data_IF_496170612932
#
_entry.id   IF_496170612932
#
_cell.length_a   1.000
_cell.length_b   1.000
_cell.length_c   1.000
_cell.angle_alpha   90.00
_cell.angle_beta   90.00
_cell.angle_gamma   90.00
#
_symmetry.space_group_name_H-M   'P 1'
#
loop_
_entity.id
_entity.type
_entity.pdbx_description
1 polymer ?
#
# COMPACT_ATOMS: atom_id res chain seq x y z
N UNK A 1 -17.84 -18.76 -4.52
CA UNK A 1 -17.06 -18.94 -3.06
C UNK A 1 -17.22 -19.92 -2.79
N UNK A 2 -15.81 -20.00 -2.28
CA UNK A 2 -15.92 -21.33 -1.33
C UNK A 2 -16.37 -21.16 -0.26
N UNK A 3 -16.63 -21.74 0.55
CA UNK A 3 -16.83 -21.89 2.46
C UNK A 3 -14.99 -21.37 2.92
N UNK A 4 -14.45 -22.31 2.56
CA UNK A 4 -12.94 -21.86 3.29
C UNK A 4 -12.45 -20.76 3.28
N UNK A 5 -12.84 -19.93 2.11
CA UNK A 5 -12.08 -18.54 1.84
C UNK A 5 -13.15 -17.53 2.75
N UNK A 6 -14.28 -17.94 2.63
CA UNK A 6 -15.44 -16.66 4.18
C UNK A 6 -14.91 -17.12 4.88
N UNK A 7 -14.28 -18.25 6.09
CA UNK A 7 -14.18 -18.57 7.12
C UNK A 7 -12.59 -17.86 7.20
N UNK A 8 -11.57 -17.92 6.52
CA UNK A 8 -10.09 -17.09 6.42
C UNK A 8 -10.81 -15.29 6.80
N UNK A 9 -11.46 -14.99 5.99
CA UNK A 9 -11.53 -13.57 6.22
C UNK A 9 -11.79 -13.01 7.65
N UNK A 10 -13.17 -13.81 8.09
CA UNK A 10 -13.44 -13.55 9.10
C UNK A 10 -12.85 -14.05 10.62
N UNK A 11 -11.88 -14.23 9.95
CA UNK A 11 -10.46 -14.39 10.98
C UNK A 11 -9.34 -13.23 10.48
N UNK A 12 -9.10 -13.01 9.84
CA UNK A 12 -8.87 -11.94 9.92
C UNK A 12 -9.31 -10.72 9.87
N UNK A 13 -10.25 -10.27 9.58
CA UNK A 13 -11.13 -9.32 9.57
C UNK A 13 -11.01 -9.00 11.76
N UNK A 14 -10.77 -10.26 12.60
CA UNK A 14 -10.56 -9.81 13.84
C UNK A 14 -9.52 -8.77 14.70
N UNK A 15 -8.37 -8.91 13.50
CA UNK A 15 -7.10 -8.03 14.03
C UNK A 15 -7.09 -7.19 12.94
N UNK A 16 -7.01 -5.80 13.77
CA UNK A 16 -7.27 -4.75 13.06
C UNK A 16 -6.20 -3.80 12.41
N UNK A 17 -5.02 -4.37 12.32
CA UNK A 17 -3.49 -4.25 11.79
C UNK A 17 -3.31 -5.23 11.06
N UNK A 18 -3.02 -6.69 11.39
CA UNK A 18 -2.16 -7.90 11.25
C UNK A 18 -3.01 -8.20 9.89
N UNK A 19 -4.35 -8.73 10.43
CA UNK A 19 -5.59 -8.89 9.60
C UNK A 19 -5.87 -7.97 8.00
N UNK A 20 -5.87 -6.80 8.56
CA UNK A 20 -5.99 -5.78 7.26
C UNK A 20 -4.96 -5.58 6.16
N UNK A 21 -3.87 -6.19 6.76
CA UNK A 21 -2.70 -6.14 6.01
C UNK A 21 -3.11 -7.32 4.80
N UNK A 22 -3.58 -8.42 4.89
CA UNK A 22 -3.69 -9.61 4.16
C UNK A 22 -4.70 -9.11 2.93
N UNK A 23 -3.89 -8.15 2.42
CA UNK A 23 -4.87 -7.93 0.67
C UNK A 23 -5.21 -8.39 0.09
N UNK A 24 -4.96 -9.61 -0.58
CA UNK A 24 -4.70 -10.50 -0.71
C UNK A 24 -6.74 -11.40 -1.16
N UNK A 25 -6.18 -11.24 0.43
CA UNK A 25 -7.87 -12.19 0.90
C UNK A 25 -8.65 -11.20 0.56
N UNK A 26 -8.93 -9.99 1.01
CA UNK A 26 -9.75 -9.14 0.46
C UNK A 26 -10.40 -8.64 -1.04
N UNK A 27 -9.25 -8.52 -1.45
CA UNK A 27 -9.36 -8.25 -2.93
C UNK A 27 -9.67 -9.70 -3.99
N UNK A 28 -9.31 -10.62 -3.37
CA UNK A 28 -10.30 -11.91 -4.12
C UNK A 28 -11.78 -12.06 -3.75
N UNK A 29 -12.41 -11.16 -2.69
CA UNK A 29 -13.55 -10.81 -2.48
C UNK A 29 -14.09 -9.60 -3.53
N UNK A 30 -13.43 -8.52 -4.41
CA UNK A 30 -14.00 -7.83 -5.11
C UNK A 30 -14.20 -8.87 -6.30
N UNK A 31 -12.82 -9.32 -6.62
CA UNK A 31 -12.60 -10.17 -7.75
C UNK A 31 -13.79 -11.18 -8.38
N UNK A 32 -14.39 -11.46 -7.08
CA UNK A 32 -15.36 -12.63 -7.02
C UNK A 32 -16.66 -11.93 -7.64
N UNK A 33 -17.16 -10.75 -7.94
CA UNK A 33 -18.00 -10.01 -8.33
C UNK A 33 -17.70 -8.99 -9.53
N UNK A 34 -16.98 -8.33 -9.45
CA UNK A 34 -16.61 -7.67 -10.05
C UNK A 34 -15.11 -7.64 -11.32
N UNK A 35 -15.28 -7.56 -12.85
CA UNK A 35 -14.46 -7.54 -13.50
C UNK A 35 -12.95 -6.91 -12.93
N UNK A 36 -11.49 -7.36 -12.79
CA UNK A 36 -10.69 -6.97 -12.82
C UNK A 36 -10.37 -5.85 -13.52
N UNK A 37 -10.69 -5.37 -14.58
CA UNK A 37 -11.04 -3.51 -15.23
C UNK A 37 -11.74 -2.59 -14.78
N UNK A 38 -12.42 -2.95 -13.67
CA UNK A 38 -12.94 -2.45 -12.60
C UNK A 38 -13.06 -2.27 -11.36
N UNK A 39 -11.45 -2.64 -11.22
CA UNK A 39 -10.57 -2.69 -9.98
C UNK A 39 -9.42 -2.14 -9.82
N UNK A 40 -9.34 -0.69 -9.40
CA UNK A 40 -7.54 -0.24 -9.85
C UNK A 40 -7.52 -0.58 -8.90
N UNK A 41 -6.23 -1.17 -8.54
CA UNK A 41 -4.90 -0.48 -7.14
C UNK A 41 -4.08 0.05 -7.65
N UNK A 42 -3.36 1.02 -6.24
CA UNK A 42 -2.54 1.46 -6.70
C UNK A 42 -2.00 1.41 -5.05
N UNK A 43 -0.34 2.43 -5.25
CA UNK A 43 0.15 1.66 -3.94
C UNK A 43 0.69 3.30 -2.85
N UNK A 44 1.24 3.17 -1.87
CA UNK A 44 1.04 4.37 -1.19
C UNK A 44 2.71 5.19 -1.52
N UNK A 45 3.31 4.19 -1.83
CA UNK A 45 4.71 4.00 -2.19
C UNK A 45 4.75 5.07 -3.75
N UNK A 46 4.07 4.57 -4.67
CA UNK A 46 3.70 5.22 -5.93
C UNK A 46 2.93 6.33 -5.95
N UNK A 47 2.13 6.34 -5.22
CA UNK A 47 1.76 8.15 -4.38
C UNK A 47 3.29 9.36 -4.43
N UNK A 48 3.18 8.08 -2.94
CA UNK A 48 4.21 9.31 -2.60
C UNK A 48 5.52 9.77 -3.49
N UNK A 49 6.06 8.51 -4.50
CA UNK A 49 7.06 8.95 -5.36
C UNK A 49 6.75 9.79 -6.52
N UNK A 50 5.76 9.45 -7.06
CA UNK A 50 5.12 9.77 -8.43
C UNK A 50 3.41 10.16 -8.18
N UNK A 51 3.15 11.13 -7.38
CA UNK A 51 1.52 11.23 -7.32
C UNK A 51 1.07 12.31 -8.17
N UNK A 52 1.70 12.81 -9.73
CA UNK A 52 0.98 12.93 -10.60
C UNK A 52 0.21 11.79 -11.37
N UNK A 53 1.70 11.13 -11.72
CA UNK A 53 1.03 9.88 -12.09
C UNK A 53 0.23 8.87 -11.95
N UNK A 54 0.00 9.13 -10.47
CA UNK A 54 -1.13 8.04 -9.45
C UNK A 54 -2.55 8.71 -9.98
N UNK A 55 -2.42 10.40 -9.72
CA UNK A 55 -3.97 10.82 -10.05
C UNK A 55 -4.08 10.69 -11.49
N UNK A 56 -3.46 10.64 -12.39
CA UNK A 56 -3.44 10.34 -14.00
C UNK A 56 -4.31 9.03 -13.86
N UNK A 57 -3.55 8.08 -13.45
CA UNK A 57 -4.34 6.75 -13.34
C UNK A 57 -5.39 6.62 -12.98
N UNK A 58 -5.96 7.10 -12.07
CA UNK A 58 -7.05 7.22 -11.29
C UNK A 58 -8.16 8.16 -12.44
N UNK A 59 -7.70 9.27 -12.68
CA UNK A 59 -8.61 9.69 -13.71
C UNK A 59 -8.93 9.08 -14.90
N UNK A 60 -8.06 8.18 -15.57
CA UNK A 60 -8.07 7.52 -16.67
C UNK A 60 -9.15 6.61 -16.35
N UNK A 61 -9.18 5.64 -15.01
CA UNK A 61 -9.71 4.71 -14.36
C UNK A 61 -11.48 4.91 -14.57
N UNK A 62 -11.23 6.29 -13.65
CA UNK A 62 -12.42 6.96 -13.72
C UNK A 62 -13.52 7.31 -14.81
N UNK A 63 -12.84 7.47 -16.07
CA UNK A 63 -12.58 8.20 -17.25
C UNK A 63 -13.36 9.61 -17.44
N UNK A 64 -12.55 10.37 -16.38
CA UNK A 64 -12.84 11.55 -16.27
C UNK A 64 -11.39 12.38 -17.16
N UNK A 65 -11.83 13.29 -18.07
CA UNK A 65 -10.38 14.17 -18.30
C UNK A 65 -9.91 14.67 -17.46
N UNK A 66 -8.13 14.18 -17.71
CA UNK A 66 -7.21 15.00 -17.53
C UNK A 66 -7.12 16.43 -16.66
N UNK A 67 -7.34 16.47 -15.46
CA UNK A 67 -7.22 17.95 -14.64
C UNK A 67 -5.79 18.36 -15.20
N UNK A 68 -5.53 19.51 -15.17
CA UNK A 68 -3.94 20.57 -14.99
C UNK A 68 -3.47 20.91 -13.45
N UNK A 69 -3.35 20.00 -12.94
CA UNK A 69 -2.31 19.77 -11.82
C UNK A 69 -1.25 20.87 -11.83
N UNK A 70 -0.78 21.61 -10.60
CA UNK A 70 0.03 22.45 -10.32
C UNK A 70 0.99 21.53 -9.61
N UNK A 71 1.99 20.79 -10.59
CA UNK A 71 2.96 19.45 -10.14
C UNK A 71 3.74 20.29 -8.86
N UNK A 72 3.96 21.20 -8.56
CA UNK A 72 4.82 21.66 -7.05
C UNK A 72 3.62 21.74 -5.94
N UNK A 73 2.62 22.19 -6.33
CA UNK A 73 1.32 21.66 -5.58
C UNK A 73 1.16 20.15 -4.99
N UNK A 74 1.18 19.26 -5.58
CA UNK A 74 0.66 17.85 -5.78
C UNK A 74 1.88 17.18 -4.98
N UNK A 75 3.00 17.51 -5.30
CA UNK A 75 4.39 17.11 -4.48
C UNK A 75 4.37 17.39 -3.23
N UNK A 76 4.03 18.60 -2.99
CA UNK A 76 3.74 19.20 -1.95
C UNK A 76 3.38 18.15 -0.07
N UNK A 77 4.00 18.21 0.33
CA UNK A 77 4.09 17.25 1.99
C UNK A 77 3.28 17.62 2.62
N UNK A 78 2.72 17.58 4.04
CA UNK A 78 1.57 18.66 4.46
C UNK A 78 2.15 16.67 5.54
N UNK A 79 1.79 17.55 7.07
CA UNK A 79 2.33 16.90 7.83
C UNK A 79 3.44 16.13 8.57
N UNK A 80 4.18 16.92 7.76
CA UNK A 80 6.07 16.47 8.12
C UNK A 80 6.10 16.39 9.08
N UNK A 81 6.98 15.71 9.98
CA UNK A 81 7.95 15.74 11.37
C UNK A 81 7.92 17.24 11.71
N UNK A 82 7.89 17.62 13.20
CA UNK A 82 7.39 19.33 13.43
C UNK A 82 6.83 20.09 12.65
N UNK A 83 5.78 19.75 11.99
CA UNK A 83 4.84 20.71 11.28
C UNK A 83 3.39 20.06 11.33
N UNK A 84 2.13 19.59 11.76
CA UNK A 84 0.84 18.92 11.97
C UNK A 84 -0.17 20.07 12.02
N UNK A 85 0.29 21.31 11.03
CA UNK A 85 -0.73 22.57 10.80
C UNK A 85 -0.78 21.97 9.09
N UNK A 86 -1.79 22.67 8.81
CA UNK A 86 -2.82 23.19 7.15
C UNK A 86 -1.73 23.47 6.22
N UNK A 87 -1.21 24.83 6.75
CA UNK A 87 0.04 25.69 6.32
C UNK A 87 1.14 25.59 6.47
N UNK A 88 1.44 24.14 6.45
CA UNK A 88 2.34 24.07 6.92
C UNK A 88 3.51 23.04 5.61
N UNK A 89 2.94 23.38 4.52
CA UNK A 89 3.93 22.40 3.17
C UNK A 89 5.31 22.62 3.20
N UNK A 90 5.78 21.07 2.95
CA UNK A 90 7.42 21.10 3.05
C UNK A 90 7.52 20.62 1.84
N UNK A 91 8.81 20.32 1.14
CA UNK A 91 9.12 19.29 0.14
C UNK A 91 9.88 18.64 1.00
N UNK A 92 9.80 17.03 -0.44
CA UNK A 92 10.37 15.92 0.80
C UNK A 92 11.45 16.04 1.28
N UNK A 93 12.70 16.59 0.44
CA UNK A 93 13.86 16.97 0.88
C UNK A 93 14.49 17.21 2.25
N UNK A 94 12.71 18.26 3.00
CA UNK A 94 13.16 19.19 4.08
C UNK A 94 12.21 17.97 5.25
N UNK A 95 12.05 17.19 4.99
CA UNK A 95 11.31 15.76 5.96
C UNK A 95 12.49 15.23 6.65
N UNK A 96 12.64 15.41 8.53
CA UNK A 96 14.03 15.13 8.57
C UNK A 96 13.86 13.18 9.23
N UNK A 97 14.52 12.83 8.66
CA UNK A 97 14.59 11.13 8.91
C UNK A 97 13.86 10.77 10.46
N UNK A 98 13.20 9.55 10.16
CA UNK A 98 12.52 8.46 11.25
C UNK A 98 14.44 8.49 12.20
N UNK A 99 14.64 8.87 13.33
CA UNK A 99 15.63 8.59 14.19
C UNK A 99 14.77 7.66 15.37
N UNK A 100 15.56 6.51 15.91
CA UNK A 100 15.00 5.57 16.93
C UNK A 100 14.26 4.38 16.20
N UNK A 101 14.06 3.54 17.39
CA UNK A 101 12.94 2.55 17.37
C UNK A 101 11.86 2.87 17.66
N UNK A 102 10.62 2.66 17.30
CA UNK A 102 9.44 2.44 18.12
C UNK A 102 9.81 1.81 19.45
N UNK A 103 8.89 2.54 20.38
CA UNK A 103 8.51 1.89 21.87
C UNK A 103 10.08 1.21 23.05
N UNK A 104 11.06 1.24 22.60
CA UNK A 104 11.96 1.00 24.02
C UNK A 104 12.54 -0.30 23.43
N UNK A 105 11.84 -1.12 22.30
CA UNK A 105 12.03 -2.38 22.19
C UNK A 105 13.62 -2.70 21.39
N UNK A 106 14.57 -3.47 22.05
CA UNK A 106 15.97 -3.33 20.72
C UNK A 106 15.45 -3.64 19.85
N UNK A 107 16.69 -3.39 18.49
CA UNK A 107 16.99 -3.33 17.55
C UNK A 107 16.94 -5.34 16.96
N UNK A 108 17.53 -5.67 17.86
CA UNK A 108 17.31 -7.51 17.49
C UNK A 108 15.63 -7.93 18.01
N UNK A 109 15.14 -7.26 19.12
CA UNK A 109 13.79 -7.80 18.71
C UNK A 109 12.88 -7.35 17.97
N UNK A 110 13.07 -5.91 17.46
CA UNK A 110 12.45 -5.27 16.05
C UNK A 110 12.85 -6.40 14.90
N UNK A 111 13.50 -6.95 14.44
CA UNK A 111 14.49 -7.68 13.69
C UNK A 111 13.51 -8.60 13.69
N UNK A 112 13.37 -9.50 14.94
CA UNK A 112 12.73 -10.52 14.98
C UNK A 112 11.58 -10.83 14.68
N UNK A 113 10.99 -9.52 14.97
CA UNK A 113 9.43 -9.34 14.39
C UNK A 113 9.04 -8.76 13.28
N UNK A 114 9.74 -8.11 12.74
CA UNK A 114 9.85 -8.21 11.32
C UNK A 114 9.74 -9.00 10.43
N UNK A 115 10.62 -9.90 10.93
CA UNK A 115 11.00 -11.40 10.34
C UNK A 115 9.97 -12.37 10.26
N UNK A 116 9.05 -12.19 11.30
CA UNK A 116 7.87 -13.13 11.95
C UNK A 116 6.93 -12.18 10.76
N UNK A 117 6.48 -10.94 10.72
CA UNK A 117 5.83 -10.34 9.72
C UNK A 117 5.85 -10.64 8.64
N UNK A 118 7.01 -10.74 7.95
CA UNK A 118 7.67 -11.22 6.32
C UNK A 118 6.90 -12.73 6.51
N UNK A 119 7.56 -13.21 7.29
CA UNK A 119 7.26 -15.24 7.33
C UNK A 119 5.51 -15.20 7.21
N UNK A 120 4.92 -14.45 8.03
CA UNK A 120 3.41 -14.50 7.86
C UNK A 120 2.96 -13.73 6.25
N UNK A 121 3.34 -12.63 6.34
CA UNK A 121 3.16 -12.03 4.69
C UNK A 121 3.33 -12.64 3.56
N UNK A 122 4.43 -13.19 3.07
CA UNK A 122 4.91 -13.93 2.60
C UNK A 122 3.91 -14.93 1.31
N UNK A 123 3.14 -15.83 2.39
CA UNK A 123 2.33 -16.57 0.98
C UNK A 123 1.04 -15.41 0.53
N UNK A 124 0.86 -14.27 0.91
CA UNK A 124 0.04 -13.16 0.87
C UNK A 124 0.12 -12.56 -0.26
N UNK A 125 1.78 -12.24 -0.49
CA UNK A 125 2.41 -11.29 -1.10
C UNK A 125 2.70 -11.67 -2.17
N UNK A 126 3.23 -13.24 -2.14
CA UNK A 126 3.35 -14.49 -3.56
C UNK A 126 1.92 -14.10 -4.65
N UNK A 127 0.98 -13.88 -3.70
CA UNK A 127 -0.63 -14.39 -4.91
C UNK A 127 -0.64 -12.85 -5.20
N UNK A 128 -0.32 -11.40 -4.81
CA UNK A 128 -0.47 -10.45 -4.79
C UNK A 128 0.89 -10.28 -6.51
N UNK A 129 1.89 -10.95 -6.40
CA UNK A 129 3.10 -10.74 -7.07
C UNK A 129 2.47 -11.60 -8.57
N UNK A 130 1.86 -12.75 -8.31
CA UNK A 130 1.43 -13.68 -9.32
C UNK A 130 -0.23 -12.91 -10.00
N UNK A 131 -0.86 -11.95 -9.12
CA UNK A 131 -1.96 -11.81 -9.94
C UNK A 131 -1.58 -9.71 -10.68
N UNK A 132 -0.25 -9.27 -10.10
CA UNK A 132 0.41 -8.32 -10.62
C UNK A 132 1.12 -8.88 -12.29
N UNK A 133 1.77 -9.95 -12.48
CA UNK A 133 2.27 -10.63 -13.35
C UNK A 133 1.02 -10.88 -14.32
N UNK A 134 -0.04 -11.25 -13.72
CA UNK A 134 -1.36 -11.72 -14.67
C UNK A 134 -1.91 -10.26 -14.85
N UNK A 135 -1.38 -9.17 -14.94
CA UNK A 135 -2.07 -8.37 -15.08
C UNK A 135 -3.60 -7.80 -14.71
N UNK A 136 -3.98 -8.41 -13.83
CA UNK A 136 -5.31 -8.15 -12.21
C UNK A 136 -5.20 -7.26 -11.70
N UNK A 137 -3.77 -6.83 -11.41
CA UNK A 137 -4.25 -5.49 -10.39
C UNK A 137 -2.23 -4.48 -11.20
N UNK A 138 -2.51 -3.59 -10.66
CA UNK A 138 -0.96 -2.89 -11.18
C UNK A 138 -0.06 -3.57 -10.38
N UNK A 139 1.36 -3.38 -11.22
CA UNK A 139 2.63 -4.38 -10.63
C UNK A 139 2.94 -3.53 -9.19
N UNK A 140 3.09 -4.49 -8.68
CA UNK A 140 3.83 -4.35 -7.45
C UNK A 140 5.01 -3.28 -7.19
N UNK A 141 5.16 -2.26 -6.38
CA UNK A 141 6.09 -2.17 -5.37
C UNK A 141 7.39 -2.71 -5.65
N UNK A 142 9.21 -3.04 -6.46
CA UNK A 142 9.91 -3.61 -6.12
C UNK A 142 10.54 -4.11 -5.61
N UNK A 143 10.49 -3.15 -4.17
CA UNK A 143 10.99 -3.13 -2.67
C UNK A 143 9.99 -4.12 -2.54
N UNK A 144 9.08 -4.68 -2.38
CA UNK A 144 7.89 -5.71 -1.86
C UNK A 144 8.65 -7.03 -2.28
N UNK A 145 8.79 -6.78 -3.79
CA UNK A 145 9.16 -8.33 -3.78
C UNK A 145 11.21 -8.67 -3.31
N UNK A 146 11.37 -7.73 -3.17
CA UNK A 146 12.88 -8.13 -2.40
C UNK A 146 12.52 -8.43 -1.18
N UNK A 147 11.42 -7.82 -0.12
CA UNK A 147 11.38 -7.97 0.98
C UNK A 147 10.47 -9.34 1.02
N UNK A 148 9.80 -9.80 -0.01
CA UNK A 148 9.09 -11.31 0.49
C UNK A 148 9.57 -12.07 -1.02
N UNK A 149 10.16 -12.11 -1.56
CA UNK A 149 11.39 -13.28 -2.19
C UNK A 149 12.13 -14.37 -1.43
#
# INVERSE_FOLDING_TARGET
MQLSGMMRRQCYQRSSILGWSVYDVFLDNYFAYFPPQQLLVQYTEDLEAQPLAVLRAVESHIGVPHHEYNETQVSTVYNARGCYKWRCGKSQSDVPSMQGTALGASEAEFDAAVRQLVDFLRPHMHRLFRWADEGRISQVPQAWRHMYT
#
